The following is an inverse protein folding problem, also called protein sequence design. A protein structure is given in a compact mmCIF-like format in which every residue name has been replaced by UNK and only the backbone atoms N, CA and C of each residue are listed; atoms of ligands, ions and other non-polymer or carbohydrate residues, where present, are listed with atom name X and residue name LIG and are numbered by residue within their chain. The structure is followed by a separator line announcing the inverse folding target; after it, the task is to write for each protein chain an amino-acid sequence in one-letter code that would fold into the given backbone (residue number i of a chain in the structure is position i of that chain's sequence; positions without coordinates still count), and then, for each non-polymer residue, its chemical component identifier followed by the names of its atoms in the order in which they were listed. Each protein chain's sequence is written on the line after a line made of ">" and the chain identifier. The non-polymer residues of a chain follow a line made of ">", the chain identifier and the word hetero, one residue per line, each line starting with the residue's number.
data_IF_476326623058
#
_entry.id   IF_476326623058
#
_cell.length_a   1.000
_cell.length_b   1.000
_cell.length_c   1.000
_cell.angle_alpha   90.00
_cell.angle_beta   90.00
_cell.angle_gamma   90.00
#
_symmetry.space_group_name_H-M   'P 1'
#
loop_
_entity.id
_entity.type
_entity.pdbx_description
1 polymer ?
#
# COMPACT_ATOMS: atom_id res chain seq x y z
N UNK A 1 -17.40 43.72 -30.85
CA UNK A 1 -17.91 42.54 -30.21
C UNK A 1 -19.52 42.27 -30.10
N UNK A 2 -20.25 41.46 -30.17
CA UNK A 2 -21.56 41.47 -30.32
C UNK A 2 -22.05 41.51 -29.18
N UNK A 3 -23.34 41.98 -29.15
CA UNK A 3 -24.67 41.60 -29.05
C UNK A 3 -25.11 40.64 -28.23
N UNK A 4 -24.29 39.85 -27.21
CA UNK A 4 -24.47 38.62 -26.42
C UNK A 4 -25.03 39.19 -24.86
N UNK A 5 -24.29 40.25 -24.78
CA UNK A 5 -24.67 41.16 -23.33
C UNK A 5 -25.69 40.98 -22.51
N UNK A 6 -26.69 41.49 -23.39
CA UNK A 6 -27.88 42.02 -22.94
C UNK A 6 -29.19 41.04 -22.08
N UNK A 7 -28.76 39.58 -22.53
CA UNK A 7 -29.82 38.66 -22.23
C UNK A 7 -29.82 38.15 -20.79
N UNK A 8 -28.48 38.32 -19.98
CA UNK A 8 -28.21 37.52 -18.77
C UNK A 8 -29.03 39.11 -17.73
N UNK A 9 -28.37 40.21 -18.16
CA UNK A 9 -28.76 41.59 -17.34
C UNK A 9 -30.35 41.98 -17.23
N UNK A 10 -31.23 41.58 -17.96
CA UNK A 10 -32.45 41.49 -18.23
C UNK A 10 -33.21 41.54 -17.25
N UNK A 11 -33.08 39.99 -16.80
CA UNK A 11 -33.67 38.93 -15.60
C UNK A 11 -33.50 39.49 -14.00
N UNK A 12 -32.21 39.98 -13.64
CA UNK A 12 -31.76 40.51 -12.51
C UNK A 12 -32.33 41.90 -12.12
N UNK A 13 -33.17 42.61 -13.15
CA UNK A 13 -33.94 44.23 -12.80
C UNK A 13 -34.50 44.14 -12.24
N UNK A 14 -35.62 42.58 -12.73
CA UNK A 14 -37.06 42.50 -12.17
C UNK A 14 -37.60 41.83 -10.93
N UNK A 15 -36.40 41.71 -9.94
CA UNK A 15 -36.17 41.14 -8.81
C UNK A 15 -35.77 42.25 -7.83
N UNK A 16 -35.22 43.07 -7.98
CA UNK A 16 -34.88 44.43 -7.37
C UNK A 16 -36.05 45.21 -6.67
N UNK A 17 -37.12 45.47 -7.14
CA UNK A 17 -38.19 46.26 -6.80
C UNK A 17 -39.10 45.74 -5.52
N UNK A 18 -38.43 44.68 -5.00
CA UNK A 18 -38.89 44.59 -3.44
C UNK A 18 -38.04 44.21 -2.37
N UNK A 19 -36.95 44.70 -2.46
CA UNK A 19 -36.32 45.01 -1.58
C UNK A 19 -35.29 45.98 -1.30
N UNK A 20 -36.10 47.30 -0.76
CA UNK A 20 -35.30 48.60 -1.05
C UNK A 20 -33.92 48.66 -0.61
N UNK A 21 -33.21 48.20 -1.11
CA UNK A 21 -31.70 48.72 -1.19
C UNK A 21 -31.70 49.71 -2.24
N UNK A 22 -31.02 50.82 -1.85
CA UNK A 22 -30.76 51.73 -2.20
C UNK A 22 -29.47 51.68 -2.67
N UNK A 23 -29.14 52.08 -4.12
CA UNK A 23 -28.22 51.88 -4.84
C UNK A 23 -26.92 53.07 -4.20
N UNK A 24 -25.67 52.46 -4.12
CA UNK A 24 -24.65 53.03 -4.05
C UNK A 24 -24.00 53.08 -4.83
N UNK A 25 -23.77 54.46 -5.72
CA UNK A 25 -23.01 54.85 -6.74
C UNK A 25 -21.81 54.29 -6.77
N UNK A 26 -21.02 53.55 -7.57
CA UNK A 26 -19.92 53.00 -7.79
C UNK A 26 -18.98 54.22 -7.57
N UNK A 27 -18.18 55.17 -6.61
CA UNK A 27 -17.47 56.72 -7.09
C UNK A 27 -15.97 55.38 -7.88
N UNK A 28 -15.84 56.09 -9.12
CA UNK A 28 -14.49 55.79 -9.63
C UNK A 28 -13.23 56.19 -8.65
N UNK A 29 -13.09 55.55 -7.64
CA UNK A 29 -11.70 55.46 -7.16
C UNK A 29 -11.54 53.94 -6.96
N UNK A 30 -11.74 52.95 -7.28
CA UNK A 30 -11.25 51.45 -7.73
C UNK A 30 -9.93 51.15 -8.53
N UNK A 31 -9.32 52.59 -8.83
CA UNK A 31 -7.76 52.95 -9.62
C UNK A 31 -7.09 53.65 -8.74
N UNK A 32 -6.81 53.68 -7.38
CA UNK A 32 -5.14 54.04 -7.04
C UNK A 32 -5.12 53.81 -5.51
N UNK A 33 -5.36 52.05 -5.73
CA UNK A 33 -4.05 51.16 -4.76
C UNK A 33 -2.73 50.75 -4.74
N UNK A 34 -2.48 51.88 -5.78
CA UNK A 34 -0.70 51.52 -5.66
C UNK A 34 -0.25 53.66 -5.31
N UNK A 35 -0.16 52.95 -3.96
CA UNK A 35 0.75 54.65 -3.52
C UNK A 35 1.79 54.79 -4.09
N UNK A 36 1.46 55.76 -5.13
CA UNK A 36 2.89 55.86 -6.07
C UNK A 36 3.81 56.81 -5.07
N UNK A 37 5.12 55.64 -5.22
CA UNK A 37 5.81 56.22 -4.84
C UNK A 37 7.16 57.49 -5.12
N UNK A 38 7.29 58.48 -4.68
CA UNK A 38 8.23 59.87 -5.33
C UNK A 38 9.31 59.07 -5.39
N UNK A 39 9.61 59.45 -6.54
CA UNK A 39 10.86 58.93 -7.09
C UNK A 39 12.66 59.20 -6.95
N UNK A 40 12.05 60.52 -6.21
CA UNK A 40 13.45 60.99 -5.42
C UNK A 40 13.69 61.53 -3.90
N UNK A 41 12.51 60.53 -3.32
CA UNK A 41 12.58 60.50 -2.29
C UNK A 41 13.05 58.63 -1.41
N UNK A 42 14.32 58.91 -0.87
CA UNK A 42 14.98 57.42 -0.66
C UNK A 42 14.10 57.03 0.58
N UNK A 43 14.21 57.26 1.45
CA UNK A 43 13.26 57.43 2.29
C UNK A 43 11.55 57.00 2.16
N UNK A 44 10.88 57.48 1.38
CA UNK A 44 9.79 56.96 1.46
C UNK A 44 10.23 55.25 0.34
N UNK A 45 10.94 55.26 -0.28
CA UNK A 45 10.97 54.48 -1.10
C UNK A 45 11.46 53.25 -0.33
N UNK A 46 12.97 53.13 0.60
CA UNK A 46 13.26 52.08 2.01
C UNK A 46 11.81 51.82 2.68
N UNK A 47 10.65 52.89 3.08
CA UNK A 47 9.78 52.46 3.67
C UNK A 47 8.49 51.57 3.68
N UNK A 48 9.06 51.83 1.76
CA UNK A 48 7.73 51.33 1.33
C UNK A 48 8.03 49.23 1.00
N UNK A 49 9.59 49.76 0.42
CA UNK A 49 10.00 48.16 0.58
C UNK A 49 9.69 47.67 1.73
N UNK A 50 10.34 47.99 2.88
CA UNK A 50 9.95 47.48 4.25
C UNK A 50 8.87 46.83 4.48
N UNK A 51 7.45 47.75 4.14
CA UNK A 51 6.12 47.68 4.56
C UNK A 51 5.57 46.17 3.38
N UNK A 52 6.40 46.61 2.81
CA UNK A 52 5.97 45.29 1.36
C UNK A 52 6.93 43.83 2.00
N UNK A 53 7.38 44.03 2.43
CA UNK A 53 8.52 42.64 2.94
C UNK A 53 7.72 42.57 4.03
N UNK A 54 7.42 43.11 5.24
CA UNK A 54 6.19 42.88 6.72
C UNK A 54 5.38 42.45 5.62
N UNK A 55 4.12 42.69 5.22
CA UNK A 55 3.54 42.53 4.37
C UNK A 55 3.29 41.21 3.80
N UNK A 56 4.25 40.78 3.09
CA UNK A 56 4.74 39.18 2.35
C UNK A 56 5.19 38.49 3.43
N UNK A 57 5.86 38.58 4.27
CA UNK A 57 6.81 37.66 5.20
C UNK A 57 5.09 37.00 6.16
N UNK A 58 4.00 38.13 6.64
CA UNK A 58 2.46 37.16 6.90
C UNK A 58 1.80 35.81 5.96
N UNK A 59 2.22 36.43 4.76
CA UNK A 59 1.99 35.28 3.20
C UNK A 59 3.03 33.74 3.83
N UNK A 60 4.07 34.19 4.20
CA UNK A 60 5.35 33.10 4.30
C UNK A 60 4.42 32.38 5.34
N UNK A 61 4.26 30.70 5.67
CA UNK A 61 3.99 30.18 6.48
C UNK A 61 5.03 30.11 7.65
N UNK A 62 4.40 30.10 8.76
CA UNK A 62 5.51 30.05 9.81
C UNK A 62 6.48 28.78 10.16
N UNK A 63 7.84 29.30 9.87
CA UNK A 63 9.00 27.52 9.34
C UNK A 63 8.26 27.02 11.14
N UNK A 64 7.36 25.86 10.81
CA UNK A 64 7.17 25.15 11.75
C UNK A 64 8.21 24.54 12.77
N UNK A 65 7.49 25.02 14.36
CA UNK A 65 8.68 24.43 14.96
C UNK A 65 9.79 23.24 14.82
N UNK A 66 10.59 22.99 15.17
CA UNK A 66 11.20 21.23 15.42
C UNK A 66 10.04 20.62 15.93
N UNK A 67 9.30 21.00 16.70
CA UNK A 67 8.50 20.42 17.28
C UNK A 67 7.25 19.83 16.84
N UNK A 68 6.75 20.96 15.72
CA UNK A 68 5.58 20.51 14.64
C UNK A 68 5.67 19.43 14.11
N UNK A 69 7.04 18.60 13.55
CA UNK A 69 6.85 17.54 13.08
C UNK A 69 7.05 16.49 13.92
N UNK A 70 5.73 15.50 13.35
CA UNK A 70 5.88 14.32 14.42
C UNK A 70 7.21 13.55 13.95
N UNK A 71 7.86 13.59 15.25
CA UNK A 71 9.30 12.73 15.39
C UNK A 71 8.39 11.46 14.33
N UNK A 72 9.32 11.13 13.26
CA UNK A 72 9.51 10.27 12.32
C UNK A 72 10.00 9.19 13.04
N UNK A 73 8.97 8.28 13.99
CA UNK A 73 9.28 7.28 14.68
C UNK A 73 9.04 6.34 13.33
N UNK A 74 10.12 6.13 13.06
CA UNK A 74 10.43 5.11 11.67
C UNK A 74 10.30 3.41 12.34
N UNK A 75 9.00 3.60 11.98
CA UNK A 75 7.71 2.89 12.27
C UNK A 75 8.67 1.62 11.67
N UNK A 76 9.54 0.56 12.28
CA UNK A 76 9.85 -0.48 11.44
C UNK A 76 8.72 -1.43 11.21
N UNK A 77 8.83 -0.75 9.72
CA UNK A 77 7.69 -1.93 8.83
C UNK A 77 7.57 -3.44 9.23
N UNK A 78 6.97 -3.72 10.10
CA UNK A 78 6.45 -4.94 10.68
C UNK A 78 6.60 -6.03 9.47
N UNK A 79 7.72 -6.74 8.79
CA UNK A 79 8.66 -7.36 8.02
C UNK A 79 7.38 -8.49 8.19
N UNK A 80 6.64 -8.62 7.31
CA UNK A 80 5.53 -9.75 7.14
C UNK A 80 5.99 -10.79 7.66
N UNK A 81 5.03 -11.73 8.08
CA UNK A 81 5.34 -13.16 8.51
C UNK A 81 4.74 -14.13 7.69
N UNK A 82 5.28 -15.33 7.17
CA UNK A 82 5.16 -16.29 5.75
C UNK A 82 5.16 -17.35 6.41
N UNK A 83 4.01 -17.96 6.43
CA UNK A 83 3.81 -19.55 6.62
C UNK A 83 4.41 -20.76 5.08
N UNK A 84 5.20 -21.54 5.83
CA UNK A 84 5.61 -22.16 5.05
C UNK A 84 4.92 -23.10 4.17
N UNK A 85 4.94 -22.86 3.02
CA UNK A 85 3.75 -23.36 1.52
C UNK A 85 4.74 -25.13 1.23
N UNK A 86 4.13 -26.13 0.78
CA UNK A 86 4.97 -27.17 0.15
C UNK A 86 3.96 -26.96 -0.90
N UNK A 87 4.35 -28.27 -1.92
CA UNK A 87 3.86 -28.69 -3.15
C UNK A 87 2.44 -29.85 -2.35
N UNK A 88 2.17 -30.46 -3.61
CA UNK A 88 1.05 -31.60 -3.24
C UNK A 88 1.91 -32.58 -3.49
N UNK A 89 1.45 -33.68 -3.13
CA UNK A 89 2.21 -35.18 -3.34
C UNK A 89 2.48 -35.75 -4.74
N UNK A 90 3.83 -36.42 -4.34
CA UNK A 90 4.34 -37.28 -5.84
C UNK A 90 3.02 -38.46 -5.19
N UNK A 91 2.84 -39.28 -6.65
CA UNK A 91 2.65 -40.62 -6.97
C UNK A 91 3.30 -41.07 -5.74
N UNK A 92 2.45 -42.53 -5.22
CA UNK A 92 3.34 -43.76 -4.30
C UNK A 92 4.23 -44.37 -5.82
N UNK A 93 5.71 -44.11 -4.79
CA UNK A 93 6.65 -45.43 -4.93
C UNK A 93 5.72 -46.52 -4.73
N UNK A 94 6.33 -47.43 -6.22
CA UNK A 94 5.98 -48.77 -5.97
C UNK A 94 6.50 -49.37 -4.81
N UNK A 95 5.54 -50.84 -4.13
CA UNK A 95 5.69 -51.36 -3.22
C UNK A 95 6.83 -52.23 -2.99
N UNK A 96 7.68 -51.95 -1.74
CA UNK A 96 8.94 -52.44 -1.29
C UNK A 96 9.29 -53.68 -1.48
N UNK A 97 8.06 -54.82 -1.51
CA UNK A 97 7.87 -56.03 -1.32
C UNK A 97 6.71 -56.57 -2.71
N UNK A 98 7.39 -57.77 -3.61
CA UNK A 98 6.07 -58.16 -4.57
C UNK A 98 5.27 -59.22 -3.32
N UNK A 99 5.71 -59.90 -2.30
CA UNK A 99 5.12 -60.67 -1.75
C UNK A 99 4.99 -60.19 -0.24
N UNK A 100 4.03 -60.59 0.69
CA UNK A 100 3.79 -60.32 1.82
C UNK A 100 3.60 -58.89 1.98
N UNK A 101 3.79 -58.33 2.92
CA UNK A 101 3.92 -57.20 3.87
C UNK A 101 4.94 -55.57 3.16
N UNK A 102 4.64 -55.26 2.59
CA UNK A 102 5.56 -53.82 2.27
C UNK A 102 5.49 -52.58 2.83
N UNK A 103 6.08 -51.84 2.27
CA UNK A 103 6.15 -50.85 2.32
C UNK A 103 6.43 -49.33 1.31
N UNK A 104 5.88 -48.60 1.39
CA UNK A 104 5.53 -47.49 -0.01
C UNK A 104 5.76 -45.86 0.36
N UNK A 105 6.49 -45.04 -0.71
CA UNK A 105 6.72 -44.15 -0.08
C UNK A 105 6.19 -42.77 -0.46
N UNK A 106 6.16 -41.77 -0.42
CA UNK A 106 5.79 -40.44 -1.28
C UNK A 106 6.36 -38.88 -0.77
N UNK A 107 6.88 -38.11 -1.36
CA UNK A 107 7.58 -37.09 -1.42
C UNK A 107 6.88 -35.86 -1.96
N UNK A 108 6.96 -34.72 -1.10
CA UNK A 108 6.77 -33.73 -1.76
C UNK A 108 7.83 -32.51 -1.30
N UNK A 109 7.83 -31.30 -2.19
CA UNK A 109 8.75 -30.24 -2.25
C UNK A 109 8.77 -29.01 -1.31
N UNK A 110 9.04 -28.25 -0.63
CA UNK A 110 8.86 -27.16 -0.20
C UNK A 110 8.86 -26.01 -1.53
N UNK A 111 7.79 -25.15 -1.30
CA UNK A 111 7.62 -24.17 -2.27
C UNK A 111 8.07 -22.29 -1.70
N UNK A 112 7.95 -22.14 -0.48
CA UNK A 112 8.27 -21.19 0.17
C UNK A 112 8.63 -21.90 1.82
N UNK A 113 9.52 -20.97 2.19
CA UNK A 113 9.84 -21.71 3.29
C UNK A 113 9.16 -20.89 4.32
N UNK A 114 9.18 -20.66 5.36
CA UNK A 114 8.65 -19.94 7.00
C UNK A 114 9.73 -18.88 7.03
N UNK A 115 9.02 -17.78 7.14
CA UNK A 115 10.10 -16.63 7.63
C UNK A 115 9.02 -15.80 9.02
N UNK A 116 10.12 -15.61 9.78
CA UNK A 116 9.26 -14.36 10.92
C UNK A 116 8.42 -14.85 11.96
N UNK A 117 8.80 -16.20 12.05
CA UNK A 117 7.74 -16.74 12.99
C UNK A 117 6.73 -17.39 12.48
N UNK A 118 6.57 -17.45 11.20
CA UNK A 118 5.74 -18.02 10.63
C UNK A 118 5.80 -19.79 10.63
N UNK A 119 5.04 -20.29 10.75
CA UNK A 119 4.41 -21.98 10.58
C UNK A 119 5.56 -22.69 10.28
N UNK A 120 6.68 -23.61 10.80
CA UNK A 120 7.98 -24.81 10.11
C UNK A 120 6.59 -25.56 8.57
N UNK A 121 7.99 -25.87 7.72
CA UNK A 121 7.18 -26.61 6.85
C UNK A 121 6.54 -28.19 7.51
N UNK A 122 5.21 -28.25 7.00
CA UNK A 122 5.10 -29.89 7.33
C UNK A 122 5.98 -31.27 6.47
N UNK A 123 5.92 -32.11 7.42
CA UNK A 123 6.21 -33.47 6.59
C UNK A 123 6.67 -33.74 5.05
N UNK A 124 7.87 -34.09 4.77
CA UNK A 124 8.17 -33.70 3.01
C UNK A 124 8.07 -35.56 2.82
N UNK A 125 7.97 -36.48 3.50
CA UNK A 125 7.90 -37.72 3.14
C UNK A 125 6.72 -38.34 4.24
N UNK A 126 6.29 -39.17 2.93
CA UNK A 126 4.91 -39.83 3.59
C UNK A 126 5.15 -41.58 3.96
N UNK A 127 5.07 -42.55 4.64
CA UNK A 127 4.99 -43.85 4.57
C UNK A 127 3.17 -44.08 4.64
N UNK A 128 3.54 -45.88 3.97
CA UNK A 128 2.11 -46.72 4.06
C UNK A 128 2.44 -47.96 3.35
N UNK A 129 1.63 -48.70 4.43
CA UNK A 129 1.92 -50.16 4.18
C UNK A 129 0.98 -50.63 2.96
N UNK A 130 1.62 -51.72 2.58
CA UNK A 130 1.29 -51.97 1.02
C UNK A 130 1.46 -53.39 1.12
N UNK A 131 1.01 -54.06 0.13
CA UNK A 131 1.15 -55.83 -0.05
C UNK A 131 -0.15 -56.47 0.94
N UNK A 132 -0.20 -57.54 0.36
CA UNK A 132 -1.28 -58.76 0.96
C UNK A 132 -0.55 -59.82 1.88
N UNK A 133 -1.37 -61.11 2.42
CA UNK A 133 -0.83 -61.87 3.00
C UNK A 133 -0.69 -62.69 2.15
N UNK A 134 0.43 -62.63 0.98
CA UNK A 134 1.06 -63.29 0.39
C UNK A 134 2.00 -64.48 0.72
N UNK A 135 2.35 -65.31 0.76
CA UNK A 135 3.53 -65.97 1.43
C UNK A 135 4.55 -66.23 1.06
N UNK A 136 5.81 -65.13 0.97
CA UNK A 136 6.86 -65.23 0.04
C UNK A 136 7.98 -66.72 0.39
N UNK A 137 7.41 -67.47 -1.02
CA UNK A 137 7.81 -68.49 -0.66
C UNK A 137 9.23 -68.70 -1.27
N UNK A 138 9.89 -69.16 0.02
CA UNK A 138 11.28 -69.67 -0.51
C UNK A 138 11.38 -70.86 -1.48
N UNK A 139 11.65 -71.16 -2.12
CA UNK A 139 11.43 -72.32 -3.16
C UNK A 139 12.75 -73.47 -2.50
N UNK A 140 11.51 -74.60 -1.49
CA UNK A 140 11.99 -75.82 -1.11
C UNK A 140 13.35 -75.32 -0.13
N UNK A 141 13.25 -75.27 1.67
CA UNK A 141 13.86 -75.95 2.29
C UNK A 141 13.63 -76.78 2.67
N UNK A 142 13.78 -77.92 1.69
CA UNK A 142 13.67 -79.47 1.71
C UNK A 142 14.81 -79.67 3.25
N UNK A 143 14.40 -79.51 3.98
CA UNK A 143 15.50 -80.23 5.29
C UNK A 143 15.42 -81.57 5.06
N UNK A 144 16.39 -82.36 4.74
CA UNK A 144 16.65 -83.54 4.37
C UNK A 144 17.29 -84.05 5.36
N UNK A 145 16.66 -85.20 6.20
CA UNK A 145 17.43 -85.77 7.16
C UNK A 145 17.99 -87.11 7.36
N UNK A 146 18.21 -87.51 5.96
CA UNK A 146 18.42 -88.86 5.72
C UNK A 146 19.62 -89.00 5.58
N UNK A 147 20.53 -88.73 6.22
CA UNK A 147 22.02 -88.91 6.26
C UNK A 147 22.47 -88.47 7.11
N UNK A 148 22.61 -89.15 8.36
CA UNK A 148 22.97 -89.32 9.42
C UNK A 148 23.12 -91.02 9.79
#
# INVERSE_FOLDING_TARGET
>A
MNREQYGVLFCFQKLAAEIGVTYIKMNDTLFNNSADVPKNDRKAIILNIASSYENSKSLLPSSPSLTDYPSIVKRRRAKRVRDCRVSHWSEWSVCSKTCGVGEMHRYRKIIKHGKRGGRSCPPLMQSKWCGADITCHLPNAYFNWSNS
#
